data_IF_576711314947
#
_entry.id   IF_576711314947
#
_cell.length_a   1.000
_cell.length_b   1.000
_cell.length_c   1.000
_cell.angle_alpha   90.00
_cell.angle_beta   90.00
_cell.angle_gamma   90.00
#
_symmetry.space_group_name_H-M   'P 1'
#
loop_
_entity.id
_entity.type
_entity.pdbx_description
1 polymer ?
#
# COMPACT_ATOMS: atom_id res chain seq x y z
N UNK A 1 3.83 16.35 -2.98
CA UNK A 1 3.94 15.47 -4.07
C UNK A 1 5.06 15.16 -4.54
N UNK A 2 5.60 14.09 -4.85
CA UNK A 2 6.74 13.29 -5.46
C UNK A 2 6.80 13.66 -6.87
N UNK A 3 7.99 13.93 -6.90
CA UNK A 3 8.65 14.10 -8.39
C UNK A 3 8.45 12.73 -9.54
N UNK A 4 8.59 12.89 -10.33
CA UNK A 4 9.23 11.60 -11.68
C UNK A 4 10.21 10.85 -11.39
N UNK A 5 11.04 11.65 -11.30
CA UNK A 5 12.72 11.31 -10.68
C UNK A 5 12.85 10.69 -9.09
N UNK A 6 12.03 11.06 -8.42
CA UNK A 6 12.17 10.66 -7.35
C UNK A 6 10.79 9.28 -7.42
N UNK A 7 10.17 8.79 -7.99
CA UNK A 7 9.56 7.99 -8.19
C UNK A 7 10.69 6.59 -9.32
N UNK A 8 11.25 7.24 -10.03
CA UNK A 8 12.30 6.48 -10.51
C UNK A 8 13.52 5.92 -9.53
N UNK A 9 14.12 6.92 -8.83
CA UNK A 9 14.42 7.06 -7.67
C UNK A 9 14.26 5.59 -6.99
N UNK A 10 13.02 5.56 -6.66
CA UNK A 10 12.36 4.66 -5.37
C UNK A 10 12.05 3.52 -6.24
N UNK A 11 11.55 3.39 -7.11
CA UNK A 11 11.46 1.79 -8.13
C UNK A 11 12.94 0.84 -7.75
N UNK A 12 13.58 2.37 -8.72
CA UNK A 12 14.87 1.35 -8.91
C UNK A 12 15.68 0.84 -7.68
N UNK A 13 15.68 1.98 -6.21
CA UNK A 13 15.94 1.34 -5.07
C UNK A 13 15.26 -0.57 -4.15
N UNK A 14 13.84 -0.23 -4.46
CA UNK A 14 13.48 -1.06 -4.28
C UNK A 14 13.65 -2.61 -4.80
N UNK A 15 14.06 -2.59 -6.50
CA UNK A 15 13.86 -2.96 -7.11
C UNK A 15 15.56 -4.09 -6.80
N UNK A 16 16.04 -3.34 -7.02
CA UNK A 16 17.82 -3.70 -7.00
C UNK A 16 18.13 -4.50 -5.69
N UNK A 17 17.63 -3.86 -4.46
CA UNK A 17 17.45 -4.70 -3.04
C UNK A 17 17.26 -5.88 -2.85
N UNK A 18 15.56 -6.38 -3.77
CA UNK A 18 14.96 -6.90 -3.61
C UNK A 18 15.23 -8.22 -4.66
N UNK A 19 15.82 -7.78 -5.53
CA UNK A 19 16.39 -8.99 -6.73
C UNK A 19 17.84 -9.03 -6.17
N UNK A 20 18.34 -8.91 -5.32
CA UNK A 20 19.71 -9.06 -4.45
C UNK A 20 19.35 -10.27 -3.71
N UNK A 21 18.14 -9.75 -2.83
CA UNK A 21 18.10 -10.66 -2.02
C UNK A 21 17.42 -12.11 -2.06
N UNK A 22 16.38 -12.10 -3.23
CA UNK A 22 15.79 -13.33 -3.95
C UNK A 22 16.82 -13.88 -4.56
N UNK A 23 17.79 -13.14 -5.16
CA UNK A 23 18.93 -13.93 -6.44
C UNK A 23 19.90 -14.86 -4.69
N UNK A 24 20.09 -14.52 -3.62
CA UNK A 24 20.81 -14.70 -2.47
C UNK A 24 20.14 -16.29 -2.68
N UNK A 25 18.93 -15.67 -1.97
CA UNK A 25 18.18 -17.10 -1.40
C UNK A 25 17.73 -18.23 -2.63
N UNK A 26 17.91 -17.53 -3.71
CA UNK A 26 17.60 -19.02 -4.46
C UNK A 26 19.29 -19.76 -4.83
N UNK A 27 19.98 -19.03 -4.59
CA UNK A 27 21.36 -19.64 -4.84
C UNK A 27 21.75 -20.47 -3.86
N UNK A 28 21.04 -20.02 -2.17
CA UNK A 28 21.10 -20.80 -1.34
C UNK A 28 20.62 -22.03 -0.98
N UNK A 29 19.17 -22.35 -2.20
CA UNK A 29 18.23 -23.23 -1.89
C UNK A 29 17.20 -22.91 -1.08
N UNK A 30 17.28 -21.63 -0.16
CA UNK A 30 15.92 -21.61 0.69
C UNK A 30 14.67 -20.86 -0.40
N UNK A 31 13.96 -21.74 -0.60
CA UNK A 31 12.69 -21.29 -1.64
C UNK A 31 11.80 -20.70 -0.46
N UNK A 32 11.25 -21.03 0.45
CA UNK A 32 10.67 -20.22 1.34
C UNK A 32 11.11 -19.07 1.79
N UNK A 33 11.78 -18.23 1.50
CA UNK A 33 12.93 -17.07 1.98
C UNK A 33 12.52 -16.18 0.57
N UNK A 34 13.28 -17.21 -0.85
CA UNK A 34 12.62 -16.21 -1.93
C UNK A 34 11.49 -15.94 -2.47
N UNK A 35 10.77 -16.63 -1.85
CA UNK A 35 9.05 -16.42 -2.15
C UNK A 35 8.82 -15.38 -0.85
N UNK A 36 8.69 -15.15 0.33
CA UNK A 36 8.49 -14.17 1.24
C UNK A 36 8.92 -12.56 0.45
N UNK A 37 10.41 -12.94 -0.09
CA UNK A 37 11.26 -11.66 -0.63
C UNK A 37 10.54 -11.07 -1.99
N UNK A 38 9.90 -11.72 -2.80
CA UNK A 38 9.01 -11.50 -3.64
C UNK A 38 7.56 -11.00 -3.10
N UNK A 39 6.95 -11.30 -2.44
CA UNK A 39 5.89 -10.75 -2.00
C UNK A 39 5.68 -9.49 -1.31
N UNK A 40 7.33 -9.51 -0.34
CA UNK A 40 7.40 -8.26 -0.17
C UNK A 40 8.06 -7.35 -0.77
N UNK A 41 8.67 -7.15 -1.93
CA UNK A 41 8.67 -6.60 -2.79
C UNK A 41 7.08 -5.95 -3.89
N UNK A 42 6.43 -7.37 -3.94
CA UNK A 42 5.14 -6.45 -3.75
C UNK A 42 4.41 -5.35 -3.40
N UNK A 43 4.56 -5.33 -2.10
CA UNK A 43 3.90 -4.69 -0.72
C UNK A 43 4.54 -3.13 -0.97
N UNK A 44 5.74 -3.63 -1.54
CA UNK A 44 6.45 -2.23 -0.97
C UNK A 44 5.75 -0.90 -2.60
N UNK A 45 5.97 -2.38 -3.45
CA UNK A 45 5.36 -1.56 -4.84
C UNK A 45 4.11 -1.21 -4.89
N UNK A 46 3.16 -1.84 -4.39
CA UNK A 46 1.88 -1.30 -3.63
C UNK A 46 1.86 -0.52 -2.93
N UNK A 47 2.51 -0.06 -1.50
CA UNK A 47 2.81 1.03 -0.95
C UNK A 47 3.27 2.68 -2.28
N UNK A 48 3.83 2.77 -2.26
CA UNK A 48 4.60 3.23 -3.69
C UNK A 48 3.46 4.18 -4.82
N UNK A 49 2.69 2.74 -5.22
CA UNK A 49 1.97 3.33 -5.78
C UNK A 49 0.81 3.88 -5.55
N UNK A 50 -0.04 3.70 -4.09
CA UNK A 50 -0.71 4.12 -3.26
C UNK A 50 -0.20 5.43 -2.64
N UNK A 51 0.77 6.06 -2.68
CA UNK A 51 1.98 7.42 -2.48
C UNK A 51 1.43 7.88 -3.79
N UNK A 52 1.71 8.07 -5.11
CA UNK A 52 1.44 8.19 -6.07
C UNK A 52 -0.21 8.41 -6.71
N UNK A 53 -1.27 8.19 -6.28
CA UNK A 53 -2.48 7.93 -6.40
C UNK A 53 -3.00 7.75 -4.59
N UNK A 54 -2.97 9.19 -4.09
CA UNK A 54 -3.76 9.34 -2.66
C UNK A 54 -4.80 9.25 -3.33
N UNK A 55 -5.84 7.96 -3.35
CA UNK A 55 -7.24 7.59 -3.16
C UNK A 55 -7.91 8.56 -2.02
N UNK A 56 -8.82 9.65 -2.58
CA UNK A 56 -9.45 10.38 -1.47
C UNK A 56 -9.84 9.28 -0.55
N UNK A 57 -9.68 10.39 0.49
CA UNK A 57 -10.83 9.51 1.90
C UNK A 57 -11.78 8.93 1.51
N UNK A 58 -12.68 7.44 1.69
CA UNK A 58 -13.39 7.52 0.94
C UNK A 58 -14.85 8.06 2.43
N UNK A 59 -15.40 9.06 1.78
CA UNK A 59 -16.54 9.84 2.92
C UNK A 59 -16.87 9.01 3.58
N UNK A 60 -16.55 8.75 4.91
CA UNK A 60 -18.01 8.13 5.49
C UNK A 60 -18.87 8.44 5.64
N UNK A 61 -19.84 7.18 5.78
CA UNK A 61 -21.71 7.85 5.82
C UNK A 61 -21.38 8.73 7.36
N UNK A 62 -21.98 9.93 6.65
CA UNK A 62 -22.61 10.63 8.08
C UNK A 62 -23.56 10.18 8.39
N UNK A 63 -23.50 10.09 9.83
CA UNK A 63 -24.97 9.27 9.94
C UNK A 63 -25.78 9.99 10.87
N UNK A 64 -26.82 9.23 10.08
CA UNK A 64 -28.10 10.64 10.12
C UNK A 64 -28.94 10.81 11.20
N UNK A 65 -29.33 12.44 10.89
CA UNK A 65 -29.53 12.48 11.90
C UNK A 65 -30.96 12.24 12.35
N UNK A 66 -31.26 11.54 13.20
CA UNK A 66 -32.32 10.94 13.60
C UNK A 66 -33.27 12.36 14.10
N UNK A 67 -34.30 12.57 13.24
CA UNK A 67 -35.25 13.26 13.17
C UNK A 67 -35.97 13.03 14.63
N UNK A 68 -36.30 13.82 15.51
CA UNK A 68 -36.54 14.15 17.18
C UNK A 68 -37.60 15.11 17.00
N UNK A 69 -38.76 14.81 16.03
CA UNK A 69 -39.85 15.90 16.08
C UNK A 69 -41.01 15.14 16.10
N UNK A 70 -41.72 14.50 16.89
CA UNK A 70 -42.69 14.13 17.22
C UNK A 70 -43.49 14.77 18.72
N UNK A 71 -44.41 15.23 18.66
CA UNK A 71 -45.27 15.71 19.92
C UNK A 71 -45.82 14.69 21.01
N UNK A 72 -45.25 15.03 21.77
CA UNK A 72 -45.76 13.95 23.13
C UNK A 72 -46.89 14.50 23.17
N UNK A 73 -48.37 13.89 23.05
CA UNK A 73 -49.75 14.05 23.70
C UNK A 73 -50.18 13.98 25.04
N UNK A 74 -50.78 15.37 25.24
CA UNK A 74 -51.39 15.44 26.61
C UNK A 74 -52.09 14.25 27.12
#
# INVERSE_FOLDING_TARGET
>A
MMTKDQLAAELKRIATSQISDITRAVKEGQKSIALNEVRDMGRRLTLLADAFHPRAPEASPEPAEADLSAPRAA
#
